data_IF_446264036862
#
_entry.id   IF_446264036862
#
_cell.length_a   1.000
_cell.length_b   1.000
_cell.length_c   1.000
_cell.angle_alpha   90.00
_cell.angle_beta   90.00
_cell.angle_gamma   90.00
#
_symmetry.space_group_name_H-M   'P 1'
#
loop_
_entity.id
_entity.type
_entity.pdbx_description
1 polymer ?
#
# COMPACT_ATOMS: atom_id res chain seq x y z
N UNK A 1 1.94 15.67 11.76
CA UNK A 1 1.26 14.52 12.04
C UNK A 1 0.88 14.32 10.63
N UNK A 2 0.54 13.27 9.84
CA UNK A 2 0.50 12.96 8.37
C UNK A 2 -1.21 12.30 8.18
N UNK A 3 -2.10 12.37 7.44
CA UNK A 3 -3.54 11.69 7.10
C UNK A 3 -3.85 11.39 6.09
N UNK A 4 -4.49 10.34 6.22
CA UNK A 4 -5.67 9.45 4.84
C UNK A 4 -6.72 10.70 5.01
N UNK A 5 -7.17 11.54 4.09
CA UNK A 5 -8.38 11.56 4.09
C UNK A 5 -9.19 11.84 2.85
N UNK A 6 -10.61 11.69 3.36
CA UNK A 6 -11.62 11.31 1.82
C UNK A 6 -11.91 12.62 1.72
N UNK A 7 -11.93 13.36 0.83
CA UNK A 7 -12.49 14.76 0.28
C UNK A 7 -13.83 14.25 -1.14
N UNK A 8 -14.53 15.25 -0.73
CA UNK A 8 -15.92 15.16 -1.84
C UNK A 8 -15.03 16.12 -3.19
N UNK A 9 -15.43 15.19 -4.27
CA UNK A 9 -15.19 15.16 -5.88
C UNK A 9 -15.63 16.78 -6.06
N UNK A 10 -16.78 17.57 -5.86
CA UNK A 10 -16.67 18.58 -6.23
C UNK A 10 -16.52 20.02 -5.38
N UNK A 11 -16.41 20.05 -4.09
CA UNK A 11 -16.30 20.92 -3.03
C UNK A 11 -15.34 20.91 -2.51
N UNK A 12 -14.62 19.70 -2.56
CA UNK A 12 -13.27 19.21 -1.70
C UNK A 12 -13.35 19.54 -0.02
N UNK A 13 -14.30 19.77 0.61
CA UNK A 13 -14.18 19.46 1.37
C UNK A 13 -13.92 18.00 2.28
N UNK A 14 -13.58 17.98 3.37
CA UNK A 14 -13.29 16.71 4.01
C UNK A 14 -14.20 16.29 4.85
N UNK A 15 -14.69 14.88 4.07
CA UNK A 15 -15.53 13.78 4.79
C UNK A 15 -15.27 13.03 5.84
N UNK A 16 -14.22 12.62 5.45
CA UNK A 16 -13.73 11.53 6.67
C UNK A 16 -11.68 11.77 6.68
N UNK A 17 -11.32 11.55 8.05
CA UNK A 17 -10.25 11.50 8.12
C UNK A 17 -9.30 10.55 9.07
N UNK A 18 -8.44 9.68 8.35
CA UNK A 18 -7.71 8.77 9.23
C UNK A 18 -6.08 9.03 9.71
N UNK A 19 -5.94 9.66 10.94
CA UNK A 19 -4.61 9.64 11.55
C UNK A 19 -3.48 9.16 11.37
N UNK A 20 -2.45 9.34 10.38
CA UNK A 20 -1.07 8.08 10.19
C UNK A 20 0.07 8.16 12.11
N UNK A 21 -0.02 6.78 12.15
CA UNK A 21 0.89 7.33 13.80
C UNK A 21 2.24 8.07 13.75
N UNK A 22 2.72 8.73 14.91
CA UNK A 22 3.96 9.39 15.06
C UNK A 22 4.84 8.66 14.43
N UNK A 23 5.52 9.87 13.98
CA UNK A 23 7.04 9.59 12.61
C UNK A 23 6.32 9.18 10.93
N UNK A 24 5.54 8.57 10.99
CA UNK A 24 4.52 7.79 9.99
C UNK A 24 4.09 9.59 8.54
N UNK A 25 4.67 8.81 7.47
CA UNK A 25 4.44 9.22 6.58
C UNK A 25 3.92 8.76 5.32
N UNK A 26 2.64 9.35 4.70
CA UNK A 26 2.21 8.86 3.36
C UNK A 26 3.35 8.78 2.28
N UNK A 27 3.66 7.55 1.66
CA UNK A 27 4.70 7.71 0.54
C UNK A 27 3.71 7.37 -0.98
N UNK A 28 2.80 6.59 -1.16
CA UNK A 28 1.91 6.36 -2.19
C UNK A 28 0.54 5.92 -1.99
N UNK A 29 -0.17 5.78 -3.15
CA UNK A 29 -1.35 6.03 -2.55
C UNK A 29 -2.05 4.91 -4.22
N UNK A 30 -2.94 4.32 -3.80
CA UNK A 30 -2.99 3.53 -5.12
C UNK A 30 -5.01 3.17 -5.18
N UNK A 31 -5.80 3.18 -6.03
CA UNK A 31 -7.09 2.78 -6.16
C UNK A 31 -7.22 1.02 -6.93
N UNK A 32 -7.86 0.30 -6.07
CA UNK A 32 -7.45 -0.70 -6.99
C UNK A 32 -8.95 -1.92 -6.63
N UNK A 33 -8.79 -3.29 -7.25
CA UNK A 33 -9.81 -3.92 -6.71
C UNK A 33 -9.04 -5.40 -7.18
N UNK A 34 -9.03 -6.54 -6.24
CA UNK A 34 -8.79 -7.78 -6.07
C UNK A 34 -9.55 -8.77 -6.94
N UNK A 35 -8.86 -9.65 -7.05
CA UNK A 35 -9.52 -10.89 -8.22
C UNK A 35 -10.51 -11.13 -7.88
N UNK A 36 -10.62 -11.91 -6.86
CA UNK A 36 -11.90 -12.41 -6.11
C UNK A 36 -13.07 -11.11 -5.25
N UNK A 37 -12.93 -10.67 -5.41
CA UNK A 37 -13.73 -9.20 -5.10
C UNK A 37 -14.19 -7.97 -5.86
N UNK A 38 -15.47 -7.78 -6.17
CA UNK A 38 -15.58 -6.58 -7.12
C UNK A 38 -15.30 -5.18 -6.56
N UNK A 39 -15.26 -5.05 -4.81
CA UNK A 39 -15.16 -4.10 -4.38
C UNK A 39 -13.97 -3.11 -4.73
N UNK A 40 -13.82 -2.07 -4.69
CA UNK A 40 -12.94 -0.73 -5.24
C UNK A 40 -12.03 -0.52 -3.58
N UNK A 41 -11.13 -1.00 -3.61
CA UNK A 41 -10.09 -0.96 -2.18
C UNK A 41 -9.50 0.41 -2.84
N UNK A 42 -8.85 1.00 -1.19
CA UNK A 42 -7.67 2.37 -1.56
C UNK A 42 -6.69 1.67 -0.64
N UNK A 43 -5.29 1.62 -1.23
CA UNK A 43 -4.10 1.22 -0.68
C UNK A 43 -3.12 2.46 -0.59
N UNK A 44 -2.66 2.27 0.73
CA UNK A 44 -1.69 4.02 1.13
C UNK A 44 -0.43 2.85 1.91
N UNK A 45 0.39 3.18 0.82
CA UNK A 45 1.86 2.99 1.42
C UNK A 45 2.35 4.05 2.49
N UNK A 46 3.16 3.70 3.59
CA UNK A 46 3.62 4.77 4.21
C UNK A 46 5.20 4.29 4.94
N UNK A 47 5.64 5.13 5.17
CA UNK A 47 6.88 5.18 6.03
C UNK A 47 7.39 5.54 7.49
N UNK A 48 8.05 5.19 8.38
CA UNK A 48 8.21 6.14 9.64
C UNK A 48 9.63 6.71 9.12
N UNK A 49 9.60 7.99 9.46
CA UNK A 49 10.85 8.66 9.59
C UNK A 49 11.45 8.89 11.10
N UNK A 50 12.06 7.89 11.12
CA UNK A 50 12.95 8.30 12.65
C UNK A 50 14.53 9.25 12.88
N UNK A 51 14.33 9.66 13.74
CA UNK A 51 15.32 11.24 13.32
C UNK A 51 16.95 10.23 13.41
N UNK A 52 17.17 9.07 13.90
CA UNK A 52 18.01 8.71 13.63
C UNK A 52 18.92 7.47 13.05
N UNK A 53 17.76 7.20 12.16
CA UNK A 53 17.89 6.38 10.80
C UNK A 53 18.21 7.40 9.70
N UNK A 54 19.39 6.76 9.02
CA UNK A 54 19.74 7.33 7.53
C UNK A 54 18.77 6.60 6.29
N UNK A 55 18.20 5.53 6.36
CA UNK A 55 17.51 4.72 5.78
C UNK A 55 15.69 4.29 6.36
N UNK A 56 15.09 4.27 5.99
CA UNK A 56 13.69 3.78 6.62
C UNK A 56 13.78 1.89 6.97
N UNK A 57 13.57 1.99 8.12
CA UNK A 57 13.67 0.50 8.10
C UNK A 57 12.27 0.02 8.15
N UNK A 58 11.16 0.81 8.44
CA UNK A 58 9.46 0.39 8.92
C UNK A 58 8.61 1.42 8.40
N UNK A 59 7.76 0.49 7.31
CA UNK A 59 6.41 1.32 6.62
C UNK A 59 5.36 0.03 7.14
N UNK A 60 3.94 0.91 6.26
CA UNK A 60 2.93 -0.22 6.68
C UNK A 60 2.21 -0.09 5.04
N UNK A 61 1.76 -1.31 4.89
CA UNK A 61 0.54 -1.09 3.58
C UNK A 61 -0.51 -0.78 4.46
N UNK A 62 -1.47 0.20 4.18
CA UNK A 62 -2.77 0.52 4.85
C UNK A 62 -4.33 -0.05 3.90
N UNK A 63 -5.26 -1.01 3.95
CA UNK A 63 -6.05 -0.72 3.06
C UNK A 63 -7.01 -0.28 3.43
N UNK A 64 -8.21 0.60 2.54
CA UNK A 64 -9.02 1.16 3.01
C UNK A 64 -10.79 0.98 2.14
N UNK A 65 -11.53 1.30 2.63
CA UNK A 65 -12.62 1.05 1.70
C UNK A 65 -13.54 2.49 2.30
N UNK A 66 -14.06 2.92 1.63
CA UNK A 66 -15.24 3.93 1.61
C UNK A 66 -16.48 3.35 1.73
N UNK A 67 -17.05 3.52 2.69
CA UNK A 67 -18.53 3.03 2.96
C UNK A 67 -19.19 4.31 3.44
N UNK A 68 -20.82 4.29 3.50
CA UNK A 68 -21.31 5.32 3.87
C UNK A 68 -20.62 6.48 4.39
N UNK A 69 -19.94 7.29 3.12
CA UNK A 69 -19.15 8.45 3.28
C UNK A 69 -18.21 8.49 4.05
N UNK A 70 -18.08 7.21 4.87
CA UNK A 70 -16.38 7.20 6.16
C UNK A 70 -15.55 6.17 5.42
N UNK A 71 -13.83 6.54 5.37
CA UNK A 71 -13.25 5.71 5.48
C UNK A 71 -12.70 4.96 6.00
N UNK A 72 -12.63 3.47 6.09
CA UNK A 72 -12.58 2.60 7.01
C UNK A 72 -11.00 1.94 6.94
N UNK A 73 -10.39 1.75 7.52
CA UNK A 73 -9.38 0.81 7.41
C UNK A 73 -10.10 -0.64 7.88
N UNK A 74 -9.80 -1.81 7.27
CA UNK A 74 -10.15 -3.11 6.57
C UNK A 74 -8.70 -3.71 6.96
N UNK A 75 -8.13 -3.61 6.47
CA UNK A 75 -6.22 -4.25 6.72
C UNK A 75 -5.19 -3.29 6.49
N UNK A 76 -4.49 -3.95 7.67
CA UNK A 76 -2.81 -3.62 7.59
C UNK A 76 -1.66 -4.50 7.46
N UNK A 77 -0.63 -4.38 7.10
CA UNK A 77 0.16 -5.15 6.37
C UNK A 77 1.68 -4.20 6.90
N UNK A 78 2.65 -4.30 7.87
CA UNK A 78 4.00 -3.90 8.32
C UNK A 78 4.94 -4.43 7.28
N UNK A 79 5.84 -3.71 7.20
CA UNK A 79 6.98 -3.57 6.17
C UNK A 79 8.28 -3.78 6.51
N UNK A 80 9.12 -4.11 6.16
CA UNK A 80 10.55 -3.91 6.51
C UNK A 80 11.49 -2.65 6.38
N UNK A 81 10.63 -1.23 5.42
CA UNK A 81 11.36 -0.03 4.60
C UNK A 81 9.61 0.44 4.19
N UNK A 82 10.42 1.66 3.62
CA UNK A 82 9.50 3.09 3.30
C UNK A 82 8.30 2.29 1.90
N UNK A 83 6.97 2.05 1.86
CA UNK A 83 6.47 1.71 0.91
C UNK A 83 6.45 2.99 -0.15
N UNK A 84 7.49 2.86 -1.01
CA UNK A 84 7.69 4.12 -2.62
C UNK A 84 6.67 4.15 -3.15
N UNK A 85 5.71 2.87 -3.93
CA UNK A 85 5.32 2.61 -4.54
C UNK A 85 4.30 1.24 -4.43
N UNK A 86 3.10 1.46 -5.20
CA UNK A 86 2.14 0.76 -4.94
C UNK A 86 1.23 0.51 -6.28
N UNK A 87 1.02 -1.06 -7.05
CA UNK A 87 0.83 -0.83 -7.89
C UNK A 87 -0.65 -2.37 -7.91
N UNK A 88 -1.39 -2.15 -9.31
CA UNK A 88 -2.29 -3.29 -9.67
C UNK A 88 -1.27 -4.23 -10.47
N UNK A 89 -1.79 -5.42 -9.92
CA UNK A 89 -1.12 -6.69 -10.98
C UNK A 89 -1.94 -8.01 -10.97
N UNK A 90 -2.43 -8.10 -12.24
CA UNK A 90 -3.19 -9.40 -12.18
C UNK A 90 -4.03 -9.39 -10.49
N UNK A 91 -4.49 -8.95 -10.41
CA UNK A 91 -5.84 -8.67 -9.33
C UNK A 91 -4.82 -8.65 -7.91
N UNK A 92 -3.63 -8.45 -7.94
CA UNK A 92 -3.21 -8.73 -6.69
C UNK A 92 -2.13 -7.38 -6.85
N UNK A 93 -1.67 -7.19 -5.02
CA UNK A 93 -0.54 -5.51 -5.24
C UNK A 93 0.35 -5.94 -5.37
N UNK A 94 1.29 -4.97 -5.96
CA UNK A 94 2.67 -4.50 -5.93
C UNK A 94 2.90 -4.00 -5.16
N UNK A 95 4.44 -4.04 -4.57
CA UNK A 95 4.73 -2.92 -3.51
C UNK A 95 6.17 -2.88 -3.85
N UNK A 96 6.19 -1.52 -4.12
CA UNK A 96 8.03 -1.45 -3.77
C UNK A 96 8.40 -0.71 -2.86
N UNK A 97 9.43 -1.75 -1.82
CA UNK A 97 9.50 -1.53 -0.25
C UNK A 97 10.92 -1.30 0.09
N UNK A 98 11.41 0.22 0.01
CA UNK A 98 13.13 0.19 -0.04
C UNK A 98 13.53 -0.35 -1.60
N UNK A 99 14.50 -1.39 -1.76
CA UNK A 99 15.34 -1.93 -2.66
C UNK A 99 14.98 -3.33 -2.87
N UNK A 100 12.99 -3.77 -2.71
CA UNK A 100 12.73 -4.75 -2.86
C UNK A 100 11.17 -4.38 -3.49
N UNK A 101 11.14 -5.32 -4.36
CA UNK A 101 9.55 -5.38 -5.27
C UNK A 101 8.97 -6.63 -4.52
N UNK A 102 7.81 -6.60 -4.01
CA UNK A 102 7.18 -7.56 -3.12
C UNK A 102 6.02 -7.61 -3.37
N UNK A 103 5.07 -8.92 -3.81
CA UNK A 103 4.00 -9.64 -4.54
C UNK A 103 2.93 -9.74 -3.28
N UNK A 104 1.79 -9.17 -3.06
CA UNK A 104 1.12 -10.09 -2.63
C UNK A 104 -0.99 -9.97 -2.30
N UNK A 105 -1.12 -10.50 -2.56
CA UNK A 105 -2.34 -11.36 -2.20
C UNK A 105 -3.04 -11.31 -1.50
N UNK A 106 -4.73 -11.12 -1.78
CA UNK A 106 -5.79 -10.59 -0.80
C UNK A 106 -6.40 -11.78 -0.17
N UNK A 107 -6.30 -12.35 0.96
CA UNK A 107 -6.53 -13.14 1.24
C UNK A 107 -7.95 -13.20 2.54
N UNK A 108 -8.64 -14.28 2.31
CA UNK A 108 -9.97 -14.20 3.24
C UNK A 108 -9.40 -14.64 4.33
N UNK A 109 -9.76 -14.38 5.62
CA UNK A 109 -9.46 -15.17 6.83
C UNK A 109 -10.47 -16.68 7.26
N UNK A 110 -10.05 -17.21 7.78
CA UNK A 110 -11.37 -18.12 8.76
C UNK A 110 -12.86 -17.07 9.63
N UNK A 111 -12.27 -16.25 10.21
CA UNK A 111 -12.57 -15.28 10.61
C UNK A 111 -13.61 -14.36 10.05
N UNK A 112 -13.70 -14.66 8.87
CA UNK A 112 -14.29 -13.49 7.81
C UNK A 112 -13.63 -12.35 7.69
N UNK A 113 -12.58 -12.01 8.20
CA UNK A 113 -11.48 -10.71 8.03
C UNK A 113 -10.57 -11.32 6.44
N UNK A 114 -10.23 -9.98 5.94
CA UNK A 114 -9.12 -10.16 4.56
C UNK A 114 -7.67 -9.63 5.61
N UNK A 115 -6.63 -9.87 4.48
CA UNK A 115 -5.23 -10.15 5.17
C UNK A 115 -4.90 -9.88 3.65
N UNK A 116 -3.28 -9.00 3.92
CA UNK A 116 -2.44 -9.29 2.56
C UNK A 116 -1.43 -10.03 2.79
N UNK A 117 -1.11 -11.26 2.09
CA UNK A 117 -0.70 -12.19 1.99
C UNK A 117 0.58 -12.04 1.12
N UNK A 118 2.10 -11.91 1.71
CA UNK A 118 3.44 -12.14 0.98
C UNK A 118 3.14 -13.20 0.00
N UNK A 119 2.87 -13.03 -1.10
CA UNK A 119 3.38 -14.00 -2.31
C UNK A 119 4.80 -14.82 -2.95
N UNK A 120 5.72 -13.46 -3.27
CA UNK A 120 6.98 -13.54 -3.29
C UNK A 120 7.37 -12.46 -4.01
N UNK A 121 8.71 -12.12 -4.03
CA UNK A 121 9.55 -11.22 -4.08
C UNK A 121 10.80 -10.96 -4.28
N UNK A 122 11.61 -9.43 -4.78
CA UNK A 122 12.62 -9.56 -5.61
C UNK A 122 13.26 -8.49 -4.95
N UNK A 123 14.78 -8.99 -4.66
CA UNK A 123 15.39 -7.88 -4.09
C UNK A 123 16.76 -7.37 -5.05
N UNK A 124 16.63 -5.85 -5.22
CA UNK A 124 17.45 -5.18 -6.32
C UNK A 124 18.46 -3.69 -5.23
N UNK A 125 19.03 -3.80 -6.11
CA UNK A 125 20.64 -2.75 -5.44
C UNK A 125 19.96 -1.18 -5.43
N UNK A 126 18.88 -0.71 -6.16
CA UNK A 126 18.57 0.30 -6.70
C UNK A 126 16.65 0.28 -6.14
N UNK A 127 17.15 1.66 -5.20
CA UNK A 127 15.71 1.86 -4.77
C UNK A 127 14.24 2.13 -5.85
N UNK A 128 13.21 1.06 -5.27
CA UNK A 128 12.44 1.42 -6.35
C UNK A 128 11.10 2.32 -6.07
N UNK A 129 11.68 3.45 -6.36
CA UNK A 129 10.76 4.26 -6.21
C UNK A 129 9.66 4.70 -7.31
N UNK A 130 9.93 3.71 -8.57
CA UNK A 130 8.92 4.09 -9.56
C UNK A 130 8.65 2.71 -10.49
N UNK A 131 7.28 2.49 -10.63
CA UNK A 131 7.48 1.31 -11.02
C UNK A 131 6.75 1.20 -12.07
N UNK A 132 6.40 0.50 -13.38
CA UNK A 132 5.88 0.04 -14.56
C UNK A 132 5.09 -1.02 -14.81
N UNK A 133 4.39 -1.31 -15.16
CA UNK A 133 3.80 -2.50 -15.17
C UNK A 133 5.22 -3.80 -16.52
N UNK A 134 6.02 -2.73 -17.32
CA UNK A 134 6.47 -3.96 -18.22
C UNK A 134 8.07 -3.56 -17.15
N UNK A 135 8.06 -3.13 -16.50
CA UNK A 135 9.22 -3.22 -15.72
C UNK A 135 9.14 -4.43 -14.58
N UNK A 136 7.82 -4.71 -14.21
CA UNK A 136 7.53 -5.78 -12.95
C UNK A 136 7.25 -7.28 -14.06
N UNK A 137 6.52 -7.14 -15.60
CA UNK A 137 6.36 -8.19 -15.99
C UNK A 137 7.93 -8.78 -15.89
N UNK A 138 9.58 -7.80 -16.50
CA UNK A 138 10.39 -7.98 -16.48
C UNK A 138 11.22 -8.69 -15.63
N UNK A 139 10.92 -8.05 -14.00
CA UNK A 139 11.51 -8.76 -12.68
C UNK A 139 10.82 -9.97 -12.60
N UNK A 140 9.50 -10.14 -12.87
CA UNK A 140 9.24 -11.73 -12.31
C UNK A 140 9.29 -12.52 -13.09
N UNK A 141 9.54 -12.29 -14.40
CA UNK A 141 10.14 -13.32 -15.41
C UNK A 141 11.61 -13.23 -15.40
N UNK A 142 12.73 -12.79 -14.55
CA UNK A 142 13.79 -12.83 -14.24
C UNK A 142 14.39 -12.55 -15.89
N UNK A 143 13.71 -11.36 -16.74
CA UNK A 143 14.56 -10.95 -17.56
C UNK A 143 15.21 -10.03 -17.50
#
# INVERSE_FOLDING_TARGET
MHFVRLLDDQTFEIISTYALNTYECGCSILSCSFLDDIKVYYCVGTTYVLPEENEPTKGRILVFVVEDGKLQLIAEKETKGAVYSLNAFNGKLLAAINQKIQLYKWMLRDDGTHELQSECGHHGHILASCMSRLVVISLLLGI
#
